data_IF_513610784443
#
_entry.id   IF_513610784443
#
_cell.length_a   1.000
_cell.length_b   1.000
_cell.length_c   1.000
_cell.angle_alpha   90.00
_cell.angle_beta   90.00
_cell.angle_gamma   90.00
#
_symmetry.space_group_name_H-M   'P 1'
#
loop_
_entity.id
_entity.type
_entity.pdbx_description
1 polymer ?
#
# COMPACT_ATOMS: atom_id res chain seq x y z
N UNK A 1 -29.10 6.90 -18.72
CA UNK A 1 -29.43 5.49 -18.91
C UNK A 1 -28.17 4.85 -19.17
N UNK A 2 -28.06 3.88 -18.62
CA UNK A 2 -26.60 2.84 -19.07
C UNK A 2 -27.28 1.92 -19.36
N UNK A 3 -26.87 0.76 -20.42
CA UNK A 3 -27.42 -0.50 -20.92
C UNK A 3 -26.20 -1.65 -21.12
N UNK A 4 -25.61 -2.42 -20.28
CA UNK A 4 -25.23 -3.48 -21.03
C UNK A 4 -26.07 -4.93 -21.33
N UNK A 5 -25.49 -5.20 -22.84
CA UNK A 5 -25.78 -6.21 -22.84
C UNK A 5 -24.84 -7.72 -23.64
N UNK A 6 -25.84 -8.94 -22.77
CA UNK A 6 -24.47 -9.56 -23.30
C UNK A 6 -25.37 -10.75 -24.58
N UNK A 7 -24.70 -10.62 -25.42
CA UNK A 7 -25.59 -11.94 -26.78
C UNK A 7 -24.79 -12.94 -27.06
N UNK A 8 -25.39 -14.32 -26.96
CA UNK A 8 -24.95 -15.24 -26.72
C UNK A 8 -25.07 -16.14 -28.19
N UNK A 9 -24.45 -16.61 -28.64
CA UNK A 9 -24.53 -17.55 -30.20
C UNK A 9 -25.13 -18.60 -30.12
N UNK A 10 -25.92 -18.75 -28.77
CA UNK A 10 -26.68 -19.90 -28.17
C UNK A 10 -27.33 -19.75 -27.35
N UNK A 11 -28.21 -20.70 -27.11
CA UNK A 11 -29.29 -20.22 -25.37
C UNK A 11 -28.10 -21.01 -24.47
N UNK A 12 -28.36 -19.90 -23.16
CA UNK A 12 -27.67 -20.10 -21.63
C UNK A 12 -28.35 -19.80 -20.93
N UNK A 13 -27.97 -20.74 -19.96
CA UNK A 13 -28.61 -20.66 -18.51
C UNK A 13 -27.95 -19.57 -17.33
N UNK A 14 -28.70 -18.33 -17.04
CA UNK A 14 -28.07 -17.18 -16.20
C UNK A 14 -28.40 -17.10 -14.94
N UNK A 15 -27.48 -17.09 -14.03
CA UNK A 15 -28.02 -16.80 -12.05
C UNK A 15 -27.49 -15.81 -11.83
N UNK A 16 -28.82 -14.81 -11.25
CA UNK A 16 -27.94 -13.61 -11.17
C UNK A 16 -27.81 -13.69 -9.29
N UNK A 17 -26.73 -13.31 -8.70
CA UNK A 17 -26.59 -13.35 -7.82
C UNK A 17 -26.55 -11.83 -7.00
N UNK A 18 -27.20 -11.13 -5.50
CA UNK A 18 -26.86 -10.31 -5.60
C UNK A 18 -25.34 -10.64 -3.93
N UNK A 19 -24.18 -10.09 -4.54
CA UNK A 19 -23.41 -10.06 -3.30
C UNK A 19 -23.09 -8.76 -2.90
N UNK A 20 -22.39 -8.61 -1.21
CA UNK A 20 -22.13 -7.31 -0.80
C UNK A 20 -21.18 -6.29 -1.42
N UNK A 21 -20.43 -6.59 -2.46
CA UNK A 21 -20.04 -6.59 -3.65
C UNK A 21 -20.42 -5.84 -4.70
N UNK A 22 -21.25 -6.28 -4.95
CA UNK A 22 -22.40 -5.78 -6.16
C UNK A 22 -22.84 -7.03 -6.61
N UNK A 23 -23.58 -7.09 -8.00
CA UNK A 23 -24.44 -7.96 -8.48
C UNK A 23 -23.87 -9.00 -9.82
N UNK A 24 -23.54 -10.30 -9.24
CA UNK A 24 -22.84 -10.98 -10.02
C UNK A 24 -23.61 -11.87 -10.82
N UNK A 25 -23.06 -12.00 -12.06
CA UNK A 25 -23.92 -13.12 -13.20
C UNK A 25 -23.11 -14.23 -13.27
N UNK A 26 -24.01 -15.36 -13.10
CA UNK A 26 -22.92 -16.99 -13.05
C UNK A 26 -23.55 -17.15 -14.56
N UNK A 27 -22.83 -17.38 -15.95
CA UNK A 27 -23.26 -18.12 -17.06
C UNK A 27 -22.73 -19.76 -17.07
N UNK A 28 -24.05 -20.70 -17.26
CA UNK A 28 -23.74 -22.00 -17.54
C UNK A 28 -23.31 -22.52 -18.30
N UNK A 29 -21.91 -22.97 -19.16
CA UNK A 29 -21.59 -22.74 -20.40
C UNK A 29 -22.12 -24.17 -20.75
N UNK A 30 -22.11 -25.44 -19.70
CA UNK A 30 -22.21 -26.50 -20.25
C UNK A 30 -23.18 -27.41 -18.77
N UNK A 31 -24.13 -28.19 -18.32
CA UNK A 31 -24.40 -28.93 -17.84
C UNK A 31 -23.39 -30.19 -17.48
N UNK A 32 -22.79 -30.19 -18.47
CA UNK A 32 -22.04 -31.89 -18.06
C UNK A 32 -21.33 -31.47 -19.35
N UNK A 33 -19.66 -32.06 -19.41
CA UNK A 33 -19.02 -32.04 -20.49
C UNK A 33 -18.52 -33.71 -20.21
N UNK A 34 -19.16 -33.97 -21.56
CA UNK A 34 -18.69 -35.59 -21.77
C UNK A 34 -17.10 -35.54 -21.86
N UNK A 35 -16.58 -37.20 -21.52
CA UNK A 35 -14.58 -37.28 -21.51
C UNK A 35 -14.73 -36.72 -22.72
N UNK A 36 -13.25 -36.12 -22.93
CA UNK A 36 -12.60 -35.36 -24.21
C UNK A 36 -13.62 -34.74 -25.12
N UNK A 37 -15.08 -34.18 -24.87
CA UNK A 37 -15.70 -33.28 -25.12
C UNK A 37 -15.06 -31.74 -25.67
N UNK A 38 -15.21 -30.91 -26.59
CA UNK A 38 -15.14 -29.63 -26.71
C UNK A 38 -16.46 -28.99 -26.68
N UNK A 39 -16.60 -27.81 -26.22
CA UNK A 39 -17.53 -27.22 -26.35
C UNK A 39 -17.29 -25.56 -26.22
N UNK A 40 -17.50 -24.69 -27.43
CA UNK A 40 -17.76 -23.14 -27.40
C UNK A 40 -19.08 -22.41 -27.26
N UNK A 41 -18.73 -21.01 -26.74
CA UNK A 41 -19.84 -20.38 -26.61
C UNK A 41 -19.09 -19.05 -26.55
N UNK A 42 -19.82 -17.97 -27.71
CA UNK A 42 -19.58 -17.23 -28.47
C UNK A 42 -20.45 -15.94 -27.70
N UNK A 43 -19.75 -14.60 -26.88
CA UNK A 43 -20.52 -13.82 -26.51
C UNK A 43 -20.30 -12.37 -26.93
N UNK A 44 -21.39 -11.82 -27.37
CA UNK A 44 -20.44 -9.91 -27.60
C UNK A 44 -21.49 -9.03 -26.75
N UNK A 45 -20.36 -8.51 -26.13
CA UNK A 45 -20.89 -7.31 -25.16
C UNK A 45 -21.21 -6.09 -25.89
N UNK A 46 -22.31 -5.41 -25.99
CA UNK A 46 -22.83 -4.45 -26.47
C UNK A 46 -23.34 -3.10 -24.87
N UNK A 47 -21.80 -2.56 -24.94
CA UNK A 47 -22.73 -1.02 -23.65
C UNK A 47 -23.13 -0.18 -24.50
N UNK A 48 -23.95 0.29 -24.11
CA UNK A 48 -24.65 1.48 -24.34
C UNK A 48 -25.06 2.80 -23.76
N UNK A 49 -25.06 3.79 -23.80
CA UNK A 49 -25.47 5.07 -22.29
C UNK A 49 -25.51 6.14 -23.00
N UNK A 50 -25.80 7.31 -22.39
CA UNK A 50 -26.06 8.65 -22.22
C UNK A 50 -24.97 9.43 -21.80
N UNK A 51 -23.50 9.90 -22.57
CA UNK A 51 -22.45 10.53 -22.16
C UNK A 51 -22.66 12.23 -21.22
N UNK A 52 -22.96 12.20 -20.54
CA UNK A 52 -23.11 13.92 -20.09
C UNK A 52 -22.07 14.64 -20.68
N UNK A 53 -22.36 15.13 -21.33
CA UNK A 53 -21.75 16.56 -21.85
C UNK A 53 -21.84 17.74 -21.54
N UNK A 54 -22.85 17.53 -20.59
CA UNK A 54 -23.08 19.23 -19.87
C UNK A 54 -21.69 19.93 -19.14
N UNK A 55 -21.73 21.14 -19.48
CA UNK A 55 -20.47 21.98 -18.68
C UNK A 55 -20.72 21.93 -17.08
N UNK A 56 -19.53 21.93 -16.95
CA UNK A 56 -19.55 21.63 -14.94
C UNK A 56 -19.20 22.78 -14.86
N UNK A 57 -20.12 23.18 -13.78
CA UNK A 57 -19.84 24.48 -12.73
C UNK A 57 -19.17 24.19 -11.28
N UNK A 58 -18.15 24.87 -11.39
CA UNK A 58 -16.94 24.76 -9.86
C UNK A 58 -17.25 25.81 -9.07
N UNK A 59 -17.73 25.84 -7.81
CA UNK A 59 -17.64 27.26 -7.04
C UNK A 59 -16.36 26.57 -5.86
N UNK A 60 -15.63 27.41 -5.76
CA UNK A 60 -14.67 27.34 -4.95
C UNK A 60 -14.79 28.15 -3.56
N UNK A 61 -15.04 27.80 -1.96
CA UNK A 61 -15.13 29.06 -1.04
C UNK A 61 -13.85 28.51 -0.52
N UNK A 62 -13.41 29.99 -0.34
CA UNK A 62 -11.72 30.35 0.19
C UNK A 62 -12.39 30.93 1.77
N UNK A 63 -13.62 31.07 2.18
CA UNK A 63 -13.75 31.48 3.76
C UNK A 63 -13.77 30.01 3.97
N UNK A 64 -14.27 28.63 3.23
CA UNK A 64 -14.42 27.44 4.22
C UNK A 64 -13.77 25.99 3.75
N UNK A 65 -12.08 26.49 3.67
CA UNK A 65 -11.15 25.13 3.41
C UNK A 65 -11.62 24.30 4.40
N UNK A 66 -11.26 22.86 3.22
CA UNK A 66 -11.21 21.33 3.63
C UNK A 66 -10.43 21.66 4.29
N UNK A 67 -9.84 20.19 4.94
CA UNK A 67 -8.73 19.72 5.63
C UNK A 67 -7.40 19.72 4.68
N UNK A 68 -6.62 19.82 5.35
CA UNK A 68 -5.42 20.71 4.18
C UNK A 68 -4.36 18.57 3.57
N UNK A 69 -4.43 19.11 2.00
CA UNK A 69 -4.07 17.82 1.32
C UNK A 69 -2.55 18.67 1.08
N UNK A 70 -1.58 17.75 1.39
CA UNK A 70 -0.06 18.52 1.36
C UNK A 70 0.19 18.12 -0.65
N UNK A 71 -0.84 17.14 -1.23
CA UNK A 71 -0.04 16.69 -2.30
C UNK A 71 -0.14 15.38 -2.76
N UNK A 72 0.16 15.25 -3.94
CA UNK A 72 0.16 13.44 -4.25
C UNK A 72 1.59 13.18 -3.66
N UNK A 73 1.95 11.69 -3.10
CA UNK A 73 2.97 11.47 -2.48
C UNK A 73 3.66 10.44 -3.84
N UNK A 74 4.45 9.29 -3.48
CA UNK A 74 4.61 8.31 -4.13
C UNK A 74 5.26 7.47 -3.50
N UNK A 75 5.10 6.04 -3.62
CA UNK A 75 6.37 4.86 -3.14
C UNK A 75 7.76 4.48 -3.90
N UNK A 76 8.65 4.34 -3.33
CA UNK A 76 10.59 4.61 -4.16
C UNK A 76 10.65 3.66 -3.84
N UNK A 77 10.11 1.88 -3.60
CA UNK A 77 10.76 0.52 -3.70
C UNK A 77 11.73 -0.03 -4.60
N UNK A 78 12.52 0.07 -4.58
CA UNK A 78 13.63 0.09 -5.59
C UNK A 78 13.57 -1.42 -5.91
N UNK A 79 13.38 -1.90 -7.29
CA UNK A 79 12.90 -3.41 -7.50
C UNK A 79 14.12 -3.24 -9.51
N UNK A 80 14.15 -2.68 -9.84
CA UNK A 80 14.75 -2.73 -10.96
C UNK A 80 15.86 -1.83 -11.37
N UNK A 81 16.94 -1.96 -10.64
CA UNK A 81 18.12 -0.91 -10.60
C UNK A 81 18.66 -0.52 -11.97
N UNK A 82 18.44 -1.38 -13.13
CA UNK A 82 18.14 -0.57 -14.58
C UNK A 82 17.73 0.14 -15.48
N UNK A 83 16.37 0.22 -14.66
CA UNK A 83 14.75 1.13 -14.93
C UNK A 83 14.52 2.73 -14.30
N UNK A 84 14.45 1.60 -12.72
CA UNK A 84 14.10 2.65 -11.63
C UNK A 84 14.72 3.98 -11.56
N UNK A 85 16.15 4.28 -11.89
CA UNK A 85 16.77 5.32 -11.72
C UNK A 85 15.87 6.41 -12.74
N UNK A 86 15.93 6.42 -13.95
CA UNK A 86 15.35 6.86 -15.08
C UNK A 86 14.23 7.44 -14.63
N UNK A 87 13.16 6.26 -14.23
CA UNK A 87 11.78 6.52 -13.77
C UNK A 87 11.67 7.38 -12.95
N UNK A 88 12.40 7.42 -11.69
CA UNK A 88 12.56 8.16 -10.26
C UNK A 88 13.14 9.28 -10.72
N UNK A 89 13.48 9.45 -11.72
CA UNK A 89 14.31 10.90 -12.17
C UNK A 89 13.26 11.64 -12.91
N UNK A 90 12.96 10.85 -13.73
CA UNK A 90 11.27 11.62 -14.52
C UNK A 90 10.56 12.27 -13.76
N UNK A 91 10.07 10.92 -12.74
CA UNK A 91 8.74 11.61 -12.17
C UNK A 91 9.43 12.78 -10.95
N UNK A 92 10.35 12.50 -10.49
CA UNK A 92 11.29 13.84 -9.01
C UNK A 92 11.20 15.33 -10.06
N UNK A 93 11.06 14.64 -11.51
CA UNK A 93 11.37 16.48 -12.36
C UNK A 93 10.28 16.93 -12.73
N UNK A 94 9.42 15.92 -13.04
CA UNK A 94 8.12 16.17 -13.82
C UNK A 94 6.66 16.28 -12.67
N UNK A 95 6.88 15.56 -11.80
CA UNK A 95 5.41 15.81 -10.56
C UNK A 95 5.84 16.20 -9.64
N UNK A 96 5.09 16.79 -8.91
CA UNK A 96 5.13 17.73 -7.52
C UNK A 96 4.79 16.72 -6.41
N UNK A 97 5.68 15.71 -6.07
CA UNK A 97 5.79 14.71 -5.14
C UNK A 97 5.94 15.35 -3.77
N UNK A 98 4.86 15.06 -2.87
CA UNK A 98 4.18 16.22 -1.47
C UNK A 98 5.21 14.76 -0.60
N UNK A 99 5.32 13.54 -0.59
CA UNK A 99 5.91 12.65 0.56
C UNK A 99 6.27 11.17 -0.13
N UNK A 100 7.47 10.65 0.13
CA UNK A 100 8.06 9.68 -0.32
C UNK A 100 7.86 8.29 1.00
N UNK A 101 7.69 7.66 0.54
CA UNK A 101 7.49 6.38 0.98
C UNK A 101 8.47 4.99 0.13
N UNK A 102 9.46 4.57 1.13
CA UNK A 102 10.51 3.36 1.17
C UNK A 102 10.76 2.59 1.87
N UNK A 103 11.42 1.15 1.35
CA UNK A 103 11.95 0.39 1.46
C UNK A 103 12.54 0.18 2.95
N UNK A 104 12.24 -0.60 3.97
CA UNK A 104 13.10 -0.97 4.73
C UNK A 104 13.92 -2.55 4.55
N UNK A 105 14.66 -2.38 3.84
CA UNK A 105 15.21 -4.07 3.35
C UNK A 105 15.75 -4.78 5.08
N UNK A 106 15.02 -5.06 5.73
CA UNK A 106 15.68 -5.27 7.17
C UNK A 106 15.71 -6.87 6.64
N UNK A 107 15.83 -7.76 6.32
CA UNK A 107 16.06 -8.98 5.69
C UNK A 107 17.41 -9.01 5.29
N UNK A 108 17.95 -8.10 4.84
CA UNK A 108 19.59 -7.64 4.26
C UNK A 108 20.33 -6.53 5.36
N UNK A 109 19.47 -6.37 6.05
CA UNK A 109 20.31 -5.31 7.02
C UNK A 109 21.13 -5.85 8.46
N UNK A 110 19.92 -7.43 8.35
CA UNK A 110 20.40 -7.96 9.58
C UNK A 110 20.25 -8.93 9.52
N UNK A 111 21.01 -9.75 8.86
CA UNK A 111 20.54 -11.61 8.24
C UNK A 111 20.35 -12.24 9.25
N UNK A 112 21.62 -11.75 9.72
CA UNK A 112 22.05 -12.87 11.11
C UNK A 112 21.71 -12.29 12.35
N UNK A 113 21.10 -13.17 13.21
CA UNK A 113 20.50 -12.42 14.31
C UNK A 113 21.27 -12.22 15.83
N UNK A 114 22.92 -12.87 15.29
CA UNK A 114 24.00 -11.81 16.27
C UNK A 114 24.45 -11.20 16.04
N UNK A 115 24.68 -10.88 14.96
CA UNK A 115 25.15 -9.65 14.23
C UNK A 115 24.75 -8.46 14.88
N UNK A 116 25.91 -7.32 14.72
CA UNK A 116 25.85 -6.03 15.16
C UNK A 116 25.63 -5.07 13.96
N UNK A 117 24.46 -4.63 13.17
CA UNK A 117 24.31 -4.55 12.03
C UNK A 117 25.16 -2.48 11.69
N UNK A 118 24.95 -2.04 12.99
CA UNK A 118 25.83 -1.19 13.04
C UNK A 118 27.10 -1.26 12.58
N UNK A 119 27.77 -2.04 13.32
CA UNK A 119 29.02 -2.07 13.56
C UNK A 119 29.51 -3.17 12.09
N UNK A 120 28.76 -3.85 11.63
CA UNK A 120 28.56 -4.75 10.18
C UNK A 120 28.86 -3.49 9.07
N UNK A 121 27.79 -2.47 9.05
CA UNK A 121 27.97 -1.62 7.91
C UNK A 121 28.69 -0.11 8.34
N UNK A 122 29.33 -0.10 9.63
CA UNK A 122 30.82 0.81 9.72
C UNK A 122 31.71 -0.01 9.24
N UNK A 123 32.25 -0.99 9.20
CA UNK A 123 33.54 -1.80 8.55
C UNK A 123 33.42 -2.08 7.00
N UNK A 124 32.27 -1.78 6.37
CA UNK A 124 31.85 -1.75 5.10
C UNK A 124 31.18 -2.58 4.83
N UNK A 125 31.25 -3.05 5.43
CA UNK A 125 29.95 -4.60 4.76
C UNK A 125 28.40 -3.96 5.12
N UNK A 126 27.92 -2.68 4.89
CA UNK A 126 26.52 -2.70 4.90
C UNK A 126 26.14 -3.37 3.04
N UNK A 127 24.89 -3.38 3.07
CA UNK A 127 24.28 -4.13 2.03
C UNK A 127 24.08 -3.29 1.28
N UNK A 128 24.43 -3.66 -0.67
CA UNK A 128 23.61 -2.74 -1.38
C UNK A 128 22.64 -2.07 -1.49
N UNK A 129 21.57 -3.25 -0.95
CA UNK A 129 20.06 -2.51 -1.10
C UNK A 129 19.79 -1.80 0.04
N UNK A 130 20.31 -2.10 1.33
CA UNK A 130 20.31 -0.89 2.27
C UNK A 130 21.24 0.30 1.57
N UNK A 131 22.00 0.15 1.30
CA UNK A 131 22.65 1.34 0.92
C UNK A 131 22.02 2.33 0.08
N UNK A 132 21.46 1.92 -1.25
CA UNK A 132 20.41 2.47 -2.53
C UNK A 132 18.91 2.50 -1.34
N UNK A 133 18.05 2.07 -0.77
CA UNK A 133 16.92 2.58 -0.15
C UNK A 133 17.39 3.68 1.07
N UNK A 134 18.68 3.66 1.60
CA UNK A 134 18.99 5.14 2.30
C UNK A 134 19.49 6.45 1.62
N UNK A 135 20.18 6.44 0.63
CA UNK A 135 20.41 7.15 -0.33
C UNK A 135 19.05 7.57 -0.79
N UNK A 136 18.32 6.80 -1.25
CA UNK A 136 16.57 6.97 -1.98
C UNK A 136 16.34 8.33 -1.16
N UNK A 137 15.84 7.98 0.31
CA UNK A 137 15.53 8.79 1.38
C UNK A 137 16.28 9.69 1.71
N UNK A 138 17.51 9.84 1.79
CA UNK A 138 18.36 10.99 1.89
C UNK A 138 17.85 12.27 0.72
N UNK A 139 17.59 11.17 -0.77
CA UNK A 139 17.55 12.26 -1.76
C UNK A 139 16.22 12.95 -1.37
N UNK A 140 14.85 12.36 -0.85
CA UNK A 140 13.85 12.55 -1.14
C UNK A 140 13.51 13.62 -0.13
N UNK A 141 14.73 13.70 1.43
CA UNK A 141 14.74 14.91 2.39
C UNK A 141 15.17 15.74 1.94
N UNK A 142 16.23 15.86 1.22
CA UNK A 142 17.00 16.75 0.53
C UNK A 142 15.73 17.47 -0.52
N UNK A 143 14.58 17.20 -0.79
CA UNK A 143 13.67 17.80 -1.71
C UNK A 143 12.86 18.30 -1.17
N UNK A 144 12.81 17.70 0.69
CA UNK A 144 11.86 18.86 1.46
C UNK A 144 10.99 17.80 1.69
N UNK A 145 10.34 16.35 1.36
CA UNK A 145 10.19 15.57 1.36
C UNK A 145 9.83 14.62 2.77
N UNK A 146 8.89 14.49 3.75
CA UNK A 146 8.37 13.84 4.52
C UNK A 146 8.67 12.44 4.29
N UNK A 147 9.72 11.21 4.98
CA UNK A 147 9.74 10.26 4.33
C UNK A 147 9.17 9.18 5.66
N UNK A 148 8.51 8.22 4.91
CA UNK A 148 7.86 6.88 5.28
C UNK A 148 8.73 5.90 5.18
N UNK A 149 8.85 4.94 6.23
CA UNK A 149 9.72 3.58 6.13
C UNK A 149 8.97 2.99 6.21
N UNK A 150 8.61 1.65 4.95
CA UNK A 150 7.74 0.55 5.31
C UNK A 150 8.72 -0.33 4.95
N UNK A 151 8.04 -1.98 5.82
CA UNK A 151 8.60 -2.83 6.09
C UNK A 151 8.44 -4.28 5.06
N UNK A 152 8.62 -5.01 4.61
CA UNK A 152 8.05 -6.30 3.88
C UNK A 152 8.64 -7.12 4.56
N UNK A 153 10.12 -7.56 4.24
CA UNK A 153 10.91 -8.73 4.46
C UNK A 153 11.39 -8.98 5.70
N UNK A 154 11.04 -9.93 6.58
CA UNK A 154 11.55 -10.30 8.04
C UNK A 154 12.86 -11.23 7.83
N UNK A 155 14.07 -10.93 8.37
CA UNK A 155 15.29 -11.60 8.25
C UNK A 155 14.67 -13.39 9.11
N UNK A 156 15.40 -14.36 8.43
CA UNK A 156 14.93 -15.71 8.87
C UNK A 156 14.98 -15.99 10.54
N UNK A 157 15.97 -14.88 11.01
CA UNK A 157 15.99 -15.44 12.44
C UNK A 157 14.71 -14.93 13.36
N UNK A 158 13.93 -13.63 12.79
CA UNK A 158 12.61 -13.16 13.77
C UNK A 158 11.61 -13.90 13.13
N UNK A 159 11.87 -14.96 11.92
CA UNK A 159 10.39 -15.43 11.88
C UNK A 159 10.23 -16.64 13.10
N UNK A 160 9.09 -16.74 13.35
CA UNK A 160 8.37 -18.17 14.27
C UNK A 160 8.65 -19.41 13.63
N UNK A 161 9.58 -20.05 13.95
CA UNK A 161 9.75 -21.16 13.40
C UNK A 161 10.57 -21.56 12.30
N UNK A 162 10.78 -20.31 11.86
CA UNK A 162 11.63 -20.32 11.13
C UNK A 162 11.23 -19.92 9.08
N UNK A 163 11.83 -19.68 8.23
CA UNK A 163 11.71 -19.10 6.70
C UNK A 163 10.37 -20.36 6.17
N UNK A 164 10.55 -21.55 6.47
CA UNK A 164 9.59 -23.02 6.19
C UNK A 164 8.40 -22.53 6.86
N UNK A 165 8.47 -21.82 8.20
CA UNK A 165 6.81 -21.85 8.87
C UNK A 165 5.96 -20.64 8.27
N UNK A 166 5.83 -20.61 6.88
CA UNK A 166 4.90 -19.66 6.50
C UNK A 166 3.19 -20.06 6.30
N UNK A 167 2.50 -19.02 5.91
CA UNK A 167 1.04 -19.17 6.12
C UNK A 167 1.06 -19.05 4.53
N UNK A 168 -0.09 -19.09 3.92
CA UNK A 168 -0.79 -18.44 2.27
C UNK A 168 -1.64 -17.76 3.00
N UNK A 169 -2.04 -16.80 2.73
CA UNK A 169 -2.85 -15.77 2.73
C UNK A 169 -3.33 -15.28 1.31
N UNK A 170 -4.72 -15.09 0.80
CA UNK A 170 -5.15 -14.53 -0.19
C UNK A 170 -3.91 -14.62 -1.95
N UNK A 171 -3.22 -15.84 -1.47
CA UNK A 171 -2.18 -16.24 -2.14
C UNK A 171 -0.73 -15.84 -2.46
N UNK A 172 -0.53 -15.27 -0.96
CA UNK A 172 0.20 -14.29 -0.56
C UNK A 172 1.46 -15.44 0.75
N UNK A 173 2.69 -15.32 0.10
CA UNK A 173 3.26 -15.75 1.61
C UNK A 173 3.68 -15.22 2.91
N UNK A 174 3.09 -15.14 3.80
CA UNK A 174 3.00 -14.60 5.39
C UNK A 174 3.81 -15.09 6.17
N UNK A 175 4.48 -14.49 6.90
CA UNK A 175 5.27 -14.93 8.10
C UNK A 175 4.81 -14.43 9.55
N UNK A 176 4.75 -14.93 10.11
CA UNK A 176 4.73 -14.52 11.78
C UNK A 176 6.18 -14.23 12.68
N UNK A 177 6.27 -13.27 13.22
CA UNK A 177 6.86 -12.94 13.93
C UNK A 177 7.46 -13.44 15.30
N UNK A 178 8.42 -14.13 15.47
CA UNK A 178 8.74 -14.66 16.93
C UNK A 178 8.64 -13.82 17.82
N UNK A 179 7.63 -13.83 18.73
CA UNK A 179 7.28 -12.78 20.00
C UNK A 179 8.27 -13.19 21.01
N UNK A 180 9.05 -14.36 20.77
CA UNK A 180 10.34 -14.80 22.53
C UNK A 180 11.49 -13.93 21.94
N UNK A 181 11.73 -13.02 20.72
CA UNK A 181 13.24 -12.54 20.03
C UNK A 181 12.22 -10.90 19.92
N UNK A 182 11.36 -10.70 20.90
CA UNK A 182 10.71 -9.25 20.27
C UNK A 182 11.59 -8.07 20.55
N UNK A 183 12.00 -8.01 21.92
CA UNK A 183 13.17 -7.27 21.79
C UNK A 183 13.99 -7.01 20.97
N UNK A 184 15.14 -8.16 20.46
CA UNK A 184 15.79 -7.93 18.95
C UNK A 184 15.56 -7.43 18.31
N UNK A 185 14.20 -8.20 17.83
CA UNK A 185 13.20 -7.37 16.99
C UNK A 185 13.23 -5.92 16.73
N UNK A 186 12.81 -5.48 17.52
CA UNK A 186 12.79 -3.85 18.06
C UNK A 186 13.93 -3.72 17.86
N UNK A 187 14.96 -3.72 18.84
CA UNK A 187 16.40 -3.28 18.70
C UNK A 187 16.75 -3.08 16.72
N UNK A 188 16.49 -4.48 16.46
CA UNK A 188 17.36 -4.02 14.82
C UNK A 188 16.57 -3.14 14.53
N UNK A 189 14.83 -2.85 14.05
CA UNK A 189 14.69 -1.48 13.45
C UNK A 189 15.28 -0.85 13.97
N UNK A 190 15.52 -0.55 15.14
CA UNK A 190 15.55 0.72 15.79
C UNK A 190 16.68 0.91 15.67
N UNK A 191 17.69 0.03 15.72
CA UNK A 191 19.46 0.35 15.07
C UNK A 191 19.49 0.79 13.24
N UNK A 192 18.79 0.14 12.57
CA UNK A 192 18.17 1.09 11.01
C UNK A 192 18.22 2.43 11.24
N UNK A 193 17.08 3.06 12.04
CA UNK A 193 16.39 4.08 12.25
C UNK A 193 17.73 4.98 12.53
N UNK A 194 18.47 4.52 13.54
CA UNK A 194 19.35 5.43 14.37
C UNK A 194 20.43 5.58 13.68
N UNK A 195 20.68 4.23 12.26
CA UNK A 195 21.54 4.20 11.86
C UNK A 195 21.75 5.59 10.67
N UNK A 196 20.70 5.40 10.23
CA UNK A 196 20.11 6.72 8.84
C UNK A 196 20.24 7.87 9.46
N UNK A 197 19.65 8.09 10.85
CA UNK A 197 19.97 9.26 11.58
C UNK A 197 21.14 9.88 11.75
N UNK A 198 22.12 9.08 11.99
CA UNK A 198 23.31 9.42 12.13
C UNK A 198 24.42 9.64 11.04
N UNK A 199 24.23 8.87 9.94
CA UNK A 199 24.85 8.44 9.11
C UNK A 199 24.43 9.25 7.67
N UNK A 200 23.09 9.62 7.52
CA UNK A 200 22.65 9.78 6.69
C UNK A 200 22.06 10.94 6.73
N UNK A 201 21.91 11.17 7.83
CA UNK A 201 20.66 12.68 8.28
C UNK A 201 19.41 12.07 8.27
N UNK A 202 18.52 11.32 8.42
CA UNK A 202 17.49 11.23 7.74
C UNK A 202 16.65 10.75 8.94
N UNK A 203 15.92 11.23 9.37
CA UNK A 203 14.88 11.13 10.45
C UNK A 203 13.37 10.77 9.40
N UNK A 204 12.98 9.40 9.83
CA UNK A 204 11.87 9.11 9.01
C UNK A 204 10.25 9.41 9.79
N UNK A 205 9.51 9.98 9.25
CA UNK A 205 8.48 10.80 9.86
C UNK A 205 7.48 9.44 10.17
N UNK A 206 7.47 8.19 9.65
CA UNK A 206 6.52 7.16 10.09
C UNK A 206 6.86 5.97 10.14
N UNK A 207 6.64 4.88 10.39
CA UNK A 207 7.00 3.55 10.33
C UNK A 207 5.54 2.45 9.97
N UNK A 208 6.06 1.78 9.35
CA UNK A 208 4.79 0.20 9.12
C UNK A 208 5.42 -0.99 9.10
N UNK A 209 4.76 -2.04 8.81
CA UNK A 209 4.85 -2.85 8.17
C UNK A 209 4.01 -3.00 7.04
N UNK A 210 4.29 -3.39 6.03
CA UNK A 210 3.36 -2.81 4.47
C UNK A 210 2.12 -4.09 4.78
N UNK A 211 1.02 -3.99 4.35
CA UNK A 211 -0.08 -4.91 4.56
C UNK A 211 0.10 -6.13 5.28
N UNK A 212 0.00 -6.06 6.48
CA UNK A 212 0.35 -6.87 7.87
C UNK A 212 -1.25 -7.55 8.40
N UNK A 213 -2.36 -6.51 7.76
CA UNK A 213 -3.35 -7.32 7.71
C UNK A 213 -3.75 -8.62 6.76
N UNK A 214 -3.33 -9.01 5.37
CA UNK A 214 -3.21 -9.85 4.24
C UNK A 214 -1.22 -10.58 4.67
N UNK A 215 -0.65 -9.92 5.45
CA UNK A 215 0.57 -10.45 5.63
C UNK A 215 1.57 -10.70 4.22
N UNK A 216 1.60 -9.63 3.74
CA UNK A 216 2.60 -9.67 2.54
C UNK A 216 4.02 -9.44 3.66
N UNK A 217 4.30 -10.58 3.57
CA UNK A 217 6.03 -11.05 4.21
C UNK A 217 5.64 -10.95 5.80
N UNK A 218 4.45 -9.54 6.62
CA UNK A 218 4.90 -10.13 7.86
C UNK A 218 3.01 -9.48 8.02
N UNK A 219 2.88 -10.94 9.04
CA UNK A 219 1.25 -11.42 9.43
C UNK A 219 1.23 -11.15 11.03
N UNK A 220 0.28 -10.33 10.85
CA UNK A 220 -0.47 -9.66 12.35
C UNK A 220 -1.40 -10.25 12.60
N UNK A 221 -2.54 -10.67 13.24
CA UNK A 221 -3.36 -10.55 13.76
C UNK A 221 -3.76 -9.00 13.67
N UNK A 222 -5.15 -8.13 14.27
CA UNK A 222 -5.85 -6.64 14.82
C UNK A 222 -4.99 -6.75 16.49
N UNK A 223 -4.84 -7.59 17.04
CA UNK A 223 -4.14 -7.04 18.20
C UNK A 223 -2.77 -7.23 18.27
N UNK A 224 -1.99 -8.36 17.54
CA UNK A 224 -0.48 -8.12 17.39
C UNK A 224 -0.51 -6.74 16.81
N UNK A 225 -1.29 -6.45 16.10
CA UNK A 225 -0.39 -4.74 15.02
C UNK A 225 -0.88 -3.47 16.03
N UNK A 226 -2.17 -3.48 17.15
CA UNK A 226 -2.29 -2.79 18.09
C UNK A 226 -0.94 -3.10 19.49
N UNK A 227 -0.57 -4.15 19.37
CA UNK A 227 0.61 -3.97 20.41
C UNK A 227 2.14 -3.76 19.77
N UNK A 228 2.28 -4.42 18.45
CA UNK A 228 3.25 -3.49 18.11
C UNK A 228 3.39 -2.16 17.54
N UNK A 229 2.07 -1.42 17.59
CA UNK A 229 2.17 0.38 17.68
C UNK A 229 2.45 0.85 19.05
N UNK A 230 2.08 0.30 20.12
CA UNK A 230 1.95 0.88 21.17
C UNK A 230 3.49 0.21 22.09
N UNK A 231 3.95 -0.79 21.74
CA UNK A 231 5.53 -1.30 22.24
C UNK A 231 6.78 -0.77 21.37
N UNK A 232 6.42 -0.90 20.19
CA UNK A 232 7.58 -1.05 19.32
C UNK A 232 7.45 0.96 19.23
N UNK A 233 6.19 1.79 19.41
CA UNK A 233 6.31 3.16 19.71
C UNK A 233 6.72 3.70 20.96
N UNK A 234 6.62 2.97 22.18
CA UNK A 234 7.25 3.09 23.36
C UNK A 234 8.67 2.89 23.26
N UNK A 235 9.38 1.76 22.52
CA UNK A 235 10.50 1.43 22.37
C UNK A 235 11.35 3.01 21.50
N UNK A 236 10.68 3.24 20.65
CA UNK A 236 11.38 4.58 20.02
C UNK A 236 11.45 5.45 20.26
N UNK A 237 10.38 6.21 21.16
CA UNK A 237 10.34 7.35 22.05
C UNK A 237 11.36 7.16 23.17
N UNK A 238 11.65 6.33 24.05
CA UNK A 238 12.46 5.77 24.90
C UNK A 238 14.08 6.09 24.28
N UNK A 239 14.31 5.54 22.85
CA UNK A 239 15.38 6.39 22.10
C UNK A 239 15.41 8.07 21.54
N UNK A 240 14.43 8.45 21.99
CA UNK A 240 14.35 10.27 21.59
C UNK A 240 14.36 9.63 19.62
N UNK A 241 13.33 9.16 19.49
CA UNK A 241 13.19 8.92 18.13
C UNK A 241 11.82 9.74 17.66
N UNK A 242 12.13 10.96 16.89
CA UNK A 242 10.59 11.28 16.62
C UNK A 242 9.51 10.37 15.41
N UNK A 243 10.05 8.76 15.17
CA UNK A 243 9.10 8.30 13.76
C UNK A 243 8.08 7.86 14.69
N UNK A 244 6.63 8.31 14.05
CA UNK A 244 5.74 7.40 14.68
C UNK A 244 5.49 6.13 13.80
N UNK A 245 4.21 5.89 14.37
CA UNK A 245 3.68 4.58 14.02
C UNK A 245 2.72 4.71 12.55
N UNK A 246 2.48 4.02 11.78
CA UNK A 246 1.09 3.94 11.23
C UNK A 246 0.31 2.98 11.24
N UNK A 247 -0.90 3.50 11.81
CA UNK A 247 -2.34 2.63 12.31
C UNK A 247 -2.71 1.95 10.99
N UNK A 248 -2.81 1.20 10.80
CA UNK A 248 -3.06 0.41 9.30
C UNK A 248 -2.03 -0.01 8.49
N UNK A 249 -1.93 0.68 7.41
CA UNK A 249 -0.92 0.40 6.26
C UNK A 249 -1.88 -0.96 5.06
N UNK A 250 -3.15 -0.80 5.65
CA UNK A 250 -3.72 -1.85 5.28
C UNK A 250 -3.80 -2.18 3.52
N UNK A 251 -3.67 -3.88 3.59
CA UNK A 251 -3.61 -4.23 1.65
C UNK A 251 -4.99 -3.29 1.15
N UNK A 252 -5.93 -2.97 1.44
CA UNK A 252 -7.09 -2.52 1.15
C UNK A 252 -8.25 -1.88 1.90
N UNK A 253 -9.01 -0.72 1.38
CA UNK A 253 -10.13 -0.36 2.34
C UNK A 253 -10.71 -1.21 3.22
N UNK A 254 -11.16 -2.64 2.65
CA UNK A 254 -12.19 -3.63 3.08
C UNK A 254 -11.88 -3.95 4.48
N UNK A 255 -10.36 -4.35 5.07
CA UNK A 255 -10.30 -4.41 6.13
C UNK A 255 -9.95 -4.01 7.25
N UNK A 256 -10.57 -2.36 7.50
CA UNK A 256 -10.93 -1.75 8.58
C UNK A 256 -10.94 -2.29 9.96
N UNK A 257 -11.33 -3.26 9.88
CA UNK A 257 -11.62 -3.95 11.48
C UNK A 257 -10.21 -4.40 12.30
N UNK A 258 -8.76 -4.71 11.55
CA UNK A 258 -7.76 -4.65 11.26
C UNK A 258 -7.49 -3.49 12.40
N UNK A 259 -7.78 -2.64 12.16
CA UNK A 259 -7.21 -1.43 13.03
C UNK A 259 -8.21 -1.10 14.47
N UNK A 260 -9.21 -1.66 14.47
CA UNK A 260 -9.95 -1.58 15.49
C UNK A 260 -9.02 -1.49 17.03
N UNK A 261 -8.32 -2.72 17.45
CA UNK A 261 -8.35 -2.62 19.06
C UNK A 261 -6.88 -1.70 19.09
N UNK A 262 -6.56 -1.10 18.24
CA UNK A 262 -5.58 -0.08 18.62
C UNK A 262 -6.29 1.35 18.24
N UNK A 263 -7.15 1.49 17.59
CA UNK A 263 -8.33 2.78 17.63
C UNK A 263 -8.88 2.65 18.72
N UNK A 264 -9.18 1.62 19.64
CA UNK A 264 -9.96 1.42 20.64
C UNK A 264 -8.75 1.39 21.86
N UNK A 265 -7.91 1.30 21.55
CA UNK A 265 -6.45 1.64 22.66
C UNK A 265 -6.19 3.20 22.75
N UNK A 266 -6.37 4.32 23.65
CA UNK A 266 -5.99 4.86 24.23
C UNK A 266 -4.49 5.08 24.54
N UNK A 267 -4.12 4.22 24.46
CA UNK A 267 -2.44 3.94 24.98
C UNK A 267 -1.40 3.82 23.79
N UNK A 268 -2.10 3.41 22.89
CA UNK A 268 -1.51 3.80 21.25
C UNK A 268 -1.87 4.62 20.46
N UNK A 269 -2.68 6.04 20.81
CA UNK A 269 -2.87 6.85 20.33
C UNK A 269 -1.67 8.00 20.63
N UNK A 270 -0.65 7.96 21.61
CA UNK A 270 0.44 8.99 21.28
C UNK A 270 1.52 8.57 20.46
N UNK A 271 1.60 7.09 20.01
CA UNK A 271 2.62 6.74 19.18
C UNK A 271 1.98 6.83 17.59
N UNK A 272 0.88 6.97 17.20
CA UNK A 272 0.06 7.09 16.10
C UNK A 272 0.44 8.34 15.31
N UNK A 273 1.25 8.41 14.03
CA UNK A 273 1.22 9.33 13.14
C UNK A 273 0.33 9.73 12.26
N UNK A 274 -0.35 8.62 11.92
CA UNK A 274 -2.05 8.73 10.75
C UNK A 274 -2.53 7.43 11.11
N UNK A 275 -3.33 7.53 10.48
CA UNK A 275 -4.27 6.18 9.62
C UNK A 275 -3.70 5.71 8.43
N UNK A 276 -3.23 4.65 8.23
CA UNK A 276 -3.34 4.50 6.35
C UNK A 276 -3.74 3.35 5.98
N UNK A 277 -4.87 3.46 4.55
CA UNK A 277 -5.11 2.16 4.23
C UNK A 277 -4.82 2.14 2.62
N UNK A 278 -4.58 1.09 1.56
CA UNK A 278 -4.49 0.97 0.46
C UNK A 278 -5.82 1.48 -0.45
N UNK A 279 -5.83 1.70 -1.74
CA UNK A 279 -6.70 1.95 -2.56
C UNK A 279 -7.10 1.09 -3.44
N UNK A 280 -5.95 -0.36 -3.29
CA UNK A 280 -6.50 -0.93 -4.52
C UNK A 280 -8.02 -1.87 -4.34
N UNK A 281 -8.67 -1.95 -3.04
CA UNK A 281 -10.10 -2.22 -3.23
C UNK A 281 -10.72 -1.59 -2.17
N UNK A 282 -12.21 -1.68 -2.10
CA UNK A 282 -13.08 -1.29 -1.09
C UNK A 282 -13.51 0.12 -1.56
N UNK A 283 -12.94 0.81 -1.86
CA UNK A 283 -13.45 2.25 -1.56
C UNK A 283 -14.60 2.90 -1.61
N UNK A 284 -15.62 2.02 -1.41
CA UNK A 284 -17.15 2.63 -1.58
C UNK A 284 -17.31 3.71 -0.31
N UNK A 285 -18.34 4.23 -0.46
CA UNK A 285 -18.32 5.41 0.46
C UNK A 285 -18.86 5.36 1.90
N UNK A 286 -19.11 4.67 2.20
CA UNK A 286 -19.19 3.79 3.65
C UNK A 286 -17.98 3.60 3.97
N UNK A 287 -17.46 2.55 3.39
CA UNK A 287 -16.22 2.23 4.00
C UNK A 287 -15.06 3.36 4.03
N UNK A 288 -14.87 4.02 3.04
CA UNK A 288 -14.36 5.18 3.18
C UNK A 288 -14.11 5.89 4.45
N UNK A 289 -16.02 6.60 4.58
CA UNK A 289 -16.37 6.98 6.01
C UNK A 289 -15.69 6.61 7.36
N UNK A 290 -15.43 5.14 7.23
CA UNK A 290 -15.27 4.57 8.36
C UNK A 290 -13.18 4.97 8.56
N UNK A 291 -12.48 5.37 7.93
CA UNK A 291 -11.60 5.34 7.87
C UNK A 291 -11.14 6.63 8.01
N UNK A 292 -12.15 7.69 7.38
CA UNK A 292 -11.93 8.94 7.62
C UNK A 292 -12.37 9.25 9.31
N UNK A 293 -13.22 8.48 9.65
CA UNK A 293 -13.87 8.58 10.73
C UNK A 293 -12.80 7.87 11.95
N UNK A 294 -12.37 6.77 11.76
CA UNK A 294 -11.03 6.64 12.76
C UNK A 294 -9.87 7.69 13.34
N UNK A 295 -9.49 8.65 11.64
CA UNK A 295 -8.34 9.60 11.71
C UNK A 295 -8.77 10.73 12.59
N UNK A 296 -10.07 10.86 12.63
CA UNK A 296 -10.86 11.87 13.06
C UNK A 296 -10.63 11.58 14.61
N UNK A 297 -11.02 10.73 15.01
CA UNK A 297 -11.23 10.13 16.05
C UNK A 297 -10.37 10.31 17.56
N UNK A 298 -9.07 9.91 16.80
CA UNK A 298 -7.92 10.10 17.40
C UNK A 298 -7.11 11.22 17.36
N UNK A 299 -7.82 11.93 16.64
CA UNK A 299 -7.21 13.30 15.97
C UNK A 299 -5.68 12.90 15.55
N UNK A 300 -5.54 12.26 14.19
CA UNK A 300 -4.36 12.00 13.80
C UNK A 300 -4.27 12.32 12.24
N UNK A 301 -3.50 12.38 11.03
CA UNK A 301 -3.48 11.91 10.24
C UNK A 301 -4.31 11.46 9.25
N UNK A 302 -4.83 11.29 8.11
CA UNK A 302 -5.04 10.31 7.28
C UNK A 302 -4.31 10.38 5.77
N UNK A 303 -4.28 8.54 5.71
CA UNK A 303 -3.09 8.78 4.10
C UNK A 303 -3.43 7.75 3.41
N UNK A 304 -3.29 7.71 2.21
CA UNK A 304 -3.48 6.25 1.58
C UNK A 304 -2.21 6.14 1.00
N UNK A 305 -1.77 4.82 1.60
CA UNK A 305 0.17 4.06 1.96
C UNK A 305 0.54 3.98 0.42
N UNK A 306 -0.66 3.33 -0.24
CA UNK A 306 -0.71 3.30 -1.57
C UNK A 306 -1.70 3.77 -2.44
N UNK A 307 -1.61 4.61 -3.22
CA UNK A 307 -2.71 4.49 -4.28
C UNK A 307 -2.35 3.96 -5.88
N UNK A 308 -3.54 3.38 -6.21
CA UNK A 308 -3.76 2.59 -7.26
C UNK A 308 -4.96 2.36 -6.86
N UNK A 309 -5.56 1.89 -8.54
CA UNK A 309 -6.60 0.49 -8.64
C UNK A 309 -6.42 -1.10 -8.59
N UNK A 310 -7.06 -1.73 -9.04
CA UNK A 310 -6.70 -3.29 -8.99
C UNK A 310 -5.56 -3.65 -9.31
N UNK A 311 -4.38 -3.96 -8.34
CA UNK A 311 -3.14 -4.76 -9.26
C UNK A 311 -3.20 -5.77 -10.30
N UNK A 312 -4.21 -6.33 -10.50
CA UNK A 312 -4.65 -7.41 -11.32
C UNK A 312 -4.67 -6.25 -12.68
N UNK A 313 -5.37 -5.62 -13.13
CA UNK A 313 -5.19 -4.85 -14.29
C UNK A 313 -3.60 -4.38 -14.55
N UNK A 314 -2.74 -4.23 -13.78
CA UNK A 314 -1.00 -4.14 -14.23
C UNK A 314 -0.54 -5.36 -15.04
N UNK A 315 -1.34 -6.53 -15.36
CA UNK A 315 -0.82 -7.56 -15.39
C UNK A 315 -1.47 -7.56 -16.88
N UNK A 316 -1.62 -6.51 -17.47
CA UNK A 316 -2.47 -6.34 -18.65
C UNK A 316 -1.91 -5.05 -19.84
N UNK A 317 -0.62 -5.45 -20.75
CA UNK A 317 0.16 -4.70 -21.69
C UNK A 317 -0.41 -3.63 -21.84
N UNK A 318 -2.04 -3.19 -22.46
CA UNK A 318 -2.86 -2.72 -23.16
C UNK A 318 -3.07 -1.63 -22.16
N UNK A 319 -3.55 -1.61 -20.83
CA UNK A 319 -3.72 -0.84 -19.90
C UNK A 319 -3.30 0.30 -19.83
N UNK A 320 -1.93 0.95 -20.01
CA UNK A 320 -2.16 2.31 -20.10
C UNK A 320 -2.20 2.68 -21.29
N UNK A 321 -2.52 2.00 -22.18
CA UNK A 321 -3.28 2.56 -23.58
C UNK A 321 -4.69 3.06 -23.31
N UNK A 322 -5.26 2.74 -22.10
CA UNK A 322 -6.87 2.96 -21.68
C UNK A 322 -7.24 4.32 -21.12
N UNK A 323 -7.89 5.25 -21.58
CA UNK A 323 -8.01 6.39 -21.23
C UNK A 323 -8.99 6.22 -19.96
N UNK A 324 -10.08 4.99 -20.39
CA UNK A 324 -10.81 4.73 -19.15
C UNK A 324 -10.42 4.37 -17.80
N UNK A 325 -8.74 3.65 -18.15
CA UNK A 325 -8.59 3.86 -16.78
C UNK A 325 -8.02 4.22 -16.05
N UNK A 326 -6.92 5.25 -16.59
CA UNK A 326 -6.78 6.68 -16.02
C UNK A 326 -7.85 6.98 -15.93
N UNK A 327 -8.81 7.52 -16.47
CA UNK A 327 -10.30 8.12 -15.52
C UNK A 327 -10.66 7.48 -14.48
N UNK A 328 -10.80 6.42 -14.16
CA UNK A 328 -11.14 5.53 -13.21
C UNK A 328 -10.66 5.51 -11.89
N UNK A 329 -8.85 5.62 -11.88
CA UNK A 329 -8.29 5.87 -11.00
C UNK A 329 -7.97 7.44 -10.77
N UNK A 330 -7.95 8.77 -11.67
CA UNK A 330 -8.59 10.20 -11.43
C UNK A 330 -10.28 9.67 -9.94
N UNK A 331 -10.67 9.56 -10.88
CA UNK A 331 -12.60 9.63 -9.99
C UNK A 331 -12.10 8.75 -8.80
N UNK A 332 -11.52 7.36 -8.92
CA UNK A 332 -11.42 7.21 -7.24
C UNK A 332 -10.87 8.10 -6.14
N UNK A 333 -9.07 9.02 -6.50
CA UNK A 333 -8.64 9.82 -5.88
C UNK A 333 -9.52 10.61 -5.59
N UNK A 334 -9.99 11.25 -6.34
CA UNK A 334 -10.88 12.75 -6.26
C UNK A 334 -12.08 12.06 -5.05
N UNK A 335 -12.76 10.98 -5.48
CA UNK A 335 -13.58 10.66 -4.36
C UNK A 335 -13.10 10.43 -3.20
N UNK A 336 -12.27 10.00 -2.81
CA UNK A 336 -10.91 9.63 -1.51
C UNK A 336 -10.79 10.78 -1.08
N UNK A 337 -10.49 11.73 -1.84
CA UNK A 337 -10.23 13.53 -1.40
C UNK A 337 -11.73 13.92 -1.31
N UNK A 338 -12.70 13.99 -1.77
CA UNK A 338 -14.14 14.47 -1.05
C UNK A 338 -14.37 13.85 0.22
N UNK A 339 -14.54 12.38 0.24
CA UNK A 339 -15.02 11.78 1.86
C UNK A 339 -13.82 11.74 2.69
N UNK A 340 -12.51 11.54 2.38
CA UNK A 340 -11.40 10.74 3.44
C UNK A 340 -11.00 12.30 3.84
N UNK A 341 -10.84 13.03 3.17
CA UNK A 341 -9.91 14.47 3.25
C UNK A 341 -8.32 13.58 3.33
N UNK A 342 -8.11 12.96 2.59
CA UNK A 342 -6.23 12.59 3.15
C UNK A 342 -5.09 13.98 3.25
N UNK A 343 -4.02 13.75 4.02
CA UNK A 343 -3.25 14.61 4.03
C UNK A 343 -2.41 14.04 2.66
N UNK A 344 -2.16 13.04 2.01
CA UNK A 344 -1.81 12.24 1.19
C UNK A 344 -2.47 11.35 0.28
N UNK A 345 -2.07 10.81 -0.97
CA UNK A 345 -2.23 9.82 -1.68
C UNK A 345 -0.76 9.61 -2.03
N UNK A 346 -0.35 8.66 -2.12
CA UNK A 346 0.50 7.79 -2.55
C UNK A 346 0.60 7.31 -3.61
N UNK A 347 0.84 7.61 -4.47
CA UNK A 347 1.39 6.55 -5.76
C UNK A 347 1.99 5.12 -5.51
N UNK A 348 1.52 4.04 -5.54
CA UNK A 348 1.97 2.99 -6.46
C UNK A 348 2.41 2.58 -7.48
N UNK A 349 3.17 2.89 -8.24
CA UNK A 349 4.05 3.55 -7.62
C UNK A 349 5.22 4.38 -8.59
N UNK A 350 6.13 5.40 -8.06
CA UNK A 350 7.38 6.44 -8.57
C UNK A 350 8.34 5.73 -9.40
N UNK A 351 8.69 4.17 -9.24
CA UNK A 351 9.75 3.19 -9.72
C UNK A 351 9.10 2.94 -11.38
N UNK A 352 9.59 1.73 -11.46
CA UNK A 352 9.55 0.83 -12.67
C UNK A 352 8.33 -0.12 -12.73
N UNK A 353 8.20 -0.68 -11.64
CA UNK A 353 7.67 -1.48 -11.02
C UNK A 353 5.82 -1.15 -10.75
N UNK A 354 4.62 -1.30 -11.47
CA UNK A 354 3.34 -0.28 -11.33
C UNK A 354 3.88 1.34 -11.61
N UNK A 355 5.24 1.22 -12.80
CA UNK A 355 4.97 2.69 -12.50
C UNK A 355 3.37 3.49 -13.70
N UNK A 356 3.65 5.26 -13.24
CA UNK A 356 2.88 5.58 -14.25
C UNK A 356 3.27 5.78 -15.25
N UNK A 357 4.52 5.39 -15.81
CA UNK A 357 5.16 5.36 -16.98
C UNK A 357 5.26 4.18 -17.34
N UNK A 358 4.90 4.07 -19.27
CA UNK A 358 5.26 2.34 -19.45
C UNK A 358 6.83 2.11 -19.32
N UNK A 359 7.32 1.16 -18.61
CA UNK A 359 8.69 0.22 -18.66
C UNK A 359 8.65 -1.02 -19.11
N UNK A 360 9.64 -1.71 -18.79
CA UNK A 360 10.02 -3.00 -19.24
C UNK A 360 10.01 -3.90 -18.09
N UNK A 361 9.22 -3.74 -16.77
CA UNK A 361 9.01 -4.36 -15.60
C UNK A 361 7.81 -5.42 -15.87
N UNK A 362 8.13 -6.11 -14.91
CA UNK A 362 6.45 -7.08 -14.55
C UNK A 362 5.03 -6.50 -14.88
N UNK A 363 5.10 -5.11 -14.31
CA UNK A 363 3.73 -4.15 -14.22
C UNK A 363 3.81 -2.96 -14.85
N UNK A 364 4.71 -2.86 -16.05
CA UNK A 364 4.61 -0.79 -16.23
C UNK A 364 5.58 -1.07 -17.79
#
# INVERSE_FOLDING_TARGET
NRKLEFKFNKSVKATVEKESTGTVVYISLMPILKKAGRTALSMELHASGVIDHSDAEITLDMQNPGSLFAGFGGNFRLQNPAADPKVIDYCLENLRVAYGRVEFPWRLWQPEEESDPIAVAQNGGLNKRVEESLLMAKRLKAMGMPVILSCWFPPAWAIDGGPASYARQGGVIAYRLDNRKKEKIYKSMADYLLYAKRYYGIEFSMFSFNESDLGIDVLHTPQEHADFIKEFGAYLAGLNLPTRMLLGDNSDATTFDFILPALNNPETHKYIGAVSFHSWRGCDDVTLRKWAGAAKEINVLLLVGEGSTDAAAHGYAEIFNESTFALYEINLYTRICAICQPLSILQWQLTSDYSLLWGDGIYG
#
